data_IF_281649268751
#
_entry.id   IF_281649268751
#
_cell.length_a   1.000
_cell.length_b   1.000
_cell.length_c   1.000
_cell.angle_alpha   90.00
_cell.angle_beta   90.00
_cell.angle_gamma   90.00
#
_symmetry.space_group_name_H-M   'P 1'
#
loop_
_entity.id
_entity.type
_entity.pdbx_description
1 polymer ?
#
# COMPACT_ATOMS: atom_id res chain seq x y z
N UNK A 1 10.56 -27.62 31.58
CA UNK A 1 10.22 -25.98 31.43
C UNK A 1 10.98 -24.96 30.88
N UNK A 2 12.20 -25.17 30.73
CA UNK A 2 12.65 -24.29 29.93
C UNK A 2 12.43 -24.63 28.14
N UNK A 3 12.61 -25.57 27.96
CA UNK A 3 12.21 -26.42 26.85
C UNK A 3 11.00 -25.73 26.22
N UNK A 4 10.03 -25.37 26.73
CA UNK A 4 8.84 -24.72 26.04
C UNK A 4 8.83 -23.04 26.46
N UNK A 5 9.28 -22.14 27.57
CA UNK A 5 9.88 -20.75 27.10
C UNK A 5 10.87 -21.01 25.27
N UNK A 6 11.61 -21.60 25.22
CA UNK A 6 12.43 -21.40 24.17
C UNK A 6 11.52 -21.52 22.58
N UNK A 7 10.44 -22.88 22.19
CA UNK A 7 9.46 -23.06 21.59
C UNK A 7 8.78 -21.58 21.39
N UNK A 8 7.68 -21.55 22.52
CA UNK A 8 7.31 -19.78 22.47
C UNK A 8 7.65 -19.06 21.81
N UNK A 9 9.19 -18.58 22.72
CA UNK A 9 10.09 -17.50 21.82
C UNK A 9 9.95 -17.75 19.86
N UNK A 10 10.34 -19.01 19.94
CA UNK A 10 11.12 -18.74 18.45
C UNK A 10 9.08 -18.88 17.25
N UNK A 11 8.27 -19.24 18.47
CA UNK A 11 6.87 -18.92 17.35
C UNK A 11 6.37 -17.85 17.61
N UNK A 12 6.47 -16.74 18.58
CA UNK A 12 6.72 -15.37 18.50
C UNK A 12 7.77 -14.66 17.38
N UNK A 13 8.68 -14.96 17.45
CA UNK A 13 9.68 -14.28 16.52
C UNK A 13 9.29 -14.71 14.87
N UNK A 14 8.66 -15.99 14.75
CA UNK A 14 8.57 -16.23 13.26
C UNK A 14 7.18 -15.13 12.81
N UNK A 15 6.01 -15.06 13.57
CA UNK A 15 4.61 -14.34 13.76
C UNK A 15 5.18 -12.98 13.53
N UNK A 16 6.07 -12.03 14.10
CA UNK A 16 6.88 -11.02 14.04
C UNK A 16 7.58 -10.33 12.88
N UNK A 17 8.47 -12.03 12.04
CA UNK A 17 8.97 -12.15 10.83
C UNK A 17 8.06 -11.80 9.68
N UNK A 18 6.75 -12.54 9.84
CA UNK A 18 6.30 -12.83 8.93
C UNK A 18 5.48 -11.26 8.63
N UNK A 19 4.95 -10.89 9.75
CA UNK A 19 4.41 -9.42 9.98
C UNK A 19 5.24 -7.87 8.87
N UNK A 20 6.03 -8.65 9.54
CA UNK A 20 7.25 -7.46 9.21
C UNK A 20 7.59 -7.40 7.46
N UNK A 21 8.05 -9.02 6.69
CA UNK A 21 8.00 -8.99 5.33
C UNK A 21 6.25 -8.40 4.68
N UNK A 22 5.07 -8.45 5.18
CA UNK A 22 4.00 -8.34 5.28
C UNK A 22 3.59 -7.04 4.86
N UNK A 23 4.40 -5.77 5.21
CA UNK A 23 4.37 -4.42 5.28
C UNK A 23 4.56 -4.12 3.34
N UNK A 24 3.78 -3.38 2.52
CA UNK A 24 4.08 -3.85 1.38
C UNK A 24 4.79 -2.37 1.38
N UNK A 25 6.03 -2.11 0.31
CA UNK A 25 7.13 -1.24 0.36
C UNK A 25 6.16 -0.04 -0.62
N UNK A 26 7.04 1.07 -0.52
CA UNK A 26 6.01 2.50 -1.10
C UNK A 26 5.82 2.27 -2.31
N UNK A 27 6.85 1.64 -3.12
CA UNK A 27 6.78 1.45 -4.74
C UNK A 27 5.15 0.32 -4.70
N UNK A 28 5.27 -0.74 -3.80
CA UNK A 28 3.83 -1.80 -4.34
C UNK A 28 2.77 -0.79 -3.80
N UNK A 29 2.81 0.17 -2.78
CA UNK A 29 1.62 0.66 -2.44
C UNK A 29 1.20 1.83 -3.66
N UNK A 30 2.48 2.28 -3.97
CA UNK A 30 1.86 3.74 -5.21
C UNK A 30 1.20 2.73 -6.50
N UNK A 31 1.93 1.70 -6.87
CA UNK A 31 1.43 0.85 -7.92
C UNK A 31 0.00 0.26 -7.76
N UNK A 32 -0.34 0.09 -6.29
CA UNK A 32 -1.79 -0.75 -5.76
C UNK A 32 -2.87 0.68 -5.93
N UNK A 33 -2.22 1.51 -5.39
CA UNK A 33 -3.09 3.31 -5.63
C UNK A 33 -3.36 4.06 -7.07
N UNK A 34 -2.29 3.35 -7.87
CA UNK A 34 -2.82 3.58 -9.38
C UNK A 34 -3.49 2.73 -9.99
N UNK A 35 -3.82 1.48 -9.41
CA UNK A 35 -4.66 0.89 -10.31
C UNK A 35 -5.88 0.71 -9.73
N UNK A 36 -6.14 1.29 -8.26
CA UNK A 36 -7.46 1.76 -7.88
C UNK A 36 -8.02 3.04 -8.48
N UNK A 37 -7.22 4.02 -9.14
CA UNK A 37 -8.04 5.19 -9.52
C UNK A 37 -8.57 4.58 -10.62
N UNK A 38 -10.16 5.39 -10.17
CA UNK A 38 -11.41 5.36 -10.54
C UNK A 38 -11.65 6.73 -11.69
N UNK A 39 -13.23 6.47 -11.68
CA UNK A 39 -14.00 8.04 -12.02
C UNK A 39 -14.37 8.77 -10.71
N UNK A 40 -14.39 7.98 -9.67
CA UNK A 40 -14.94 8.52 -8.38
C UNK A 40 -13.43 9.01 -7.60
N UNK A 41 -12.44 8.79 -7.91
CA UNK A 41 -11.25 8.98 -7.34
C UNK A 41 -11.25 10.88 -7.71
N UNK A 42 -11.04 11.46 -6.24
CA UNK A 42 -10.54 12.90 -6.84
C UNK A 42 -9.86 13.48 -5.35
N UNK A 43 -9.40 14.40 -5.27
CA UNK A 43 -8.66 15.32 -4.37
C UNK A 43 -9.18 15.01 -2.98
N UNK A 44 -10.34 15.12 -2.70
CA UNK A 44 -11.63 14.80 -1.47
C UNK A 44 -11.80 13.64 -1.17
N UNK A 45 -11.78 12.84 -2.25
CA UNK A 45 -12.36 11.13 -2.32
C UNK A 45 -11.50 10.37 -2.77
N UNK A 46 -10.56 10.30 -1.82
CA UNK A 46 -9.23 8.98 -2.04
C UNK A 46 -9.61 7.72 -1.71
N UNK A 47 -8.96 6.76 -2.60
CA UNK A 47 -8.75 5.39 -2.13
C UNK A 47 -8.39 5.09 -1.07
N UNK A 48 -9.11 4.03 -0.02
CA UNK A 48 -8.27 3.65 1.07
C UNK A 48 -6.84 3.54 0.89
N UNK A 49 -6.53 2.91 0.25
CA UNK A 49 -5.20 2.15 -0.42
C UNK A 49 -4.49 3.16 -0.95
N UNK A 50 -4.65 4.86 -1.18
CA UNK A 50 -3.86 6.02 -2.03
C UNK A 50 -3.67 6.42 -0.17
N UNK A 51 -3.95 6.05 0.94
CA UNK A 51 -3.87 7.13 2.00
C UNK A 51 -2.77 7.04 2.63
N UNK A 52 -1.19 6.43 2.06
CA UNK A 52 -0.61 6.14 2.57
C UNK A 52 0.38 7.08 1.68
N UNK A 53 -0.25 7.18 -0.01
CA UNK A 53 0.74 7.69 -0.51
C UNK A 53 0.82 9.25 -0.13
N UNK A 54 1.46 9.96 -0.41
CA UNK A 54 1.97 11.29 -0.28
C UNK A 54 1.14 12.59 -1.08
N UNK A 55 0.14 13.32 -0.68
CA UNK A 55 -0.55 14.49 -1.40
C UNK A 55 0.07 14.51 -2.94
N UNK A 56 1.05 14.78 -2.90
CA UNK A 56 2.35 15.43 -4.08
C UNK A 56 2.38 14.02 -5.28
N UNK A 57 2.77 12.80 -4.91
CA UNK A 57 2.34 11.78 -5.41
C UNK A 57 1.00 11.63 -5.78
N UNK A 58 -0.37 11.43 -5.25
CA UNK A 58 -1.57 10.85 -5.94
C UNK A 58 -1.96 12.04 -6.33
N UNK A 59 -1.60 13.40 -6.66
CA UNK A 59 -2.22 14.37 -7.56
C UNK A 59 -1.23 14.42 -8.93
N UNK A 60 -0.62 13.64 -9.14
CA UNK A 60 0.18 13.20 -10.21
C UNK A 60 -0.35 11.94 -10.62
N UNK A 61 -0.94 11.31 -9.69
CA UNK A 61 -1.56 10.04 -10.29
C UNK A 61 -2.62 10.23 -10.79
N UNK A 62 -3.51 11.05 -10.41
CA UNK A 62 -4.80 11.82 -10.85
C UNK A 62 -4.78 12.43 -11.81
N UNK A 63 -4.01 12.86 -12.43
CA UNK A 63 -3.51 13.60 -13.67
C UNK A 63 -3.44 12.97 -14.87
N UNK A 64 -2.31 11.49 -14.79
CA UNK A 64 -2.14 10.70 -15.03
C UNK A 64 -3.21 9.83 -15.67
N UNK A 65 -4.18 9.98 -14.70
CA UNK A 65 -5.67 9.20 -15.20
C UNK A 65 -6.19 9.79 -15.98
N UNK A 66 -6.55 10.91 -15.57
CA UNK A 66 -7.38 11.94 -16.21
C UNK A 66 -6.71 11.95 -17.99
N UNK A 67 -5.60 12.02 -18.08
CA UNK A 67 -4.89 11.92 -19.66
C UNK A 67 -4.94 10.44 -20.11
N UNK A 68 -5.19 9.83 -19.24
CA UNK A 68 -4.87 8.24 -20.40
C UNK A 68 -6.89 8.13 -20.35
N UNK A 69 -7.33 8.56 -19.49
CA UNK A 69 -9.25 8.73 -20.33
C UNK A 69 -9.40 9.54 -21.26
N UNK A 70 -9.01 10.68 -21.06
CA UNK A 70 -8.33 11.60 -22.85
C UNK A 70 -8.15 10.52 -23.82
N UNK A 71 -7.31 9.67 -23.60
CA UNK A 71 -6.78 8.89 -24.93
C UNK A 71 -5.22 9.33 -24.99
N UNK A 72 -4.39 10.20 -24.39
CA UNK A 72 -3.16 10.94 -24.14
C UNK A 72 -2.39 9.75 -23.27
N UNK A 73 -1.76 8.90 -23.77
CA UNK A 73 -1.21 7.89 -23.04
C UNK A 73 0.32 8.13 -24.01
#
# INVERSE_FOLDING_TARGET
MRIRIGVIVLAVALLIAAFLSNIPTEAETEAACRRALDNLSTWTERPDICQDVSPETYRTFLLMYELREEGLD
#
